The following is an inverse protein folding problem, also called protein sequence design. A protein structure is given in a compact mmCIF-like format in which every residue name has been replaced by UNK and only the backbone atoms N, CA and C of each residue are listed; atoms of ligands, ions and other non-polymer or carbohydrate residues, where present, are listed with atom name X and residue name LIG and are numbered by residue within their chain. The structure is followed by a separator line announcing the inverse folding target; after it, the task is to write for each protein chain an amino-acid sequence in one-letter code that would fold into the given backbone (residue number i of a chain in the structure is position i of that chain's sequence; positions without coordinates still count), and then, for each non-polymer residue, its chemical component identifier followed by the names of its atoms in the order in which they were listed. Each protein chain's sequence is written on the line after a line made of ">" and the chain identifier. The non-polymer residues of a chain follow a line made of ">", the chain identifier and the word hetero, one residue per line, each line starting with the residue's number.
data_IF_149956618104
#
_entry.id   IF_149956618104
#
_cell.length_a   1.000
_cell.length_b   1.000
_cell.length_c   1.000
_cell.angle_alpha   90.00
_cell.angle_beta   90.00
_cell.angle_gamma   90.00
#
_symmetry.space_group_name_H-M   'P 1'
#
loop_
_entity.id
_entity.type
_entity.pdbx_description
1 polymer ?
#
# COMPACT_ATOMS: atom_id res chain seq x y z
N UNK A 1 -5.60 39.64 3.49
CA UNK A 1 -5.49 38.47 3.07
C UNK A 1 -4.30 37.57 3.25
N UNK A 2 -4.99 36.59 4.28
CA UNK A 2 -3.82 35.96 4.82
C UNK A 2 -3.25 35.28 3.63
N UNK A 3 -1.86 34.97 3.50
CA UNK A 3 -1.03 34.22 3.52
C UNK A 3 -1.23 32.92 3.97
N UNK A 4 -1.71 31.61 3.61
CA UNK A 4 -1.44 30.21 4.38
C UNK A 4 -0.52 30.15 4.59
N UNK A 5 0.05 30.19 5.81
CA UNK A 5 1.64 29.92 5.40
C UNK A 5 2.20 28.30 5.43
N UNK A 6 1.89 28.09 4.32
CA UNK A 6 2.47 26.91 3.96
C UNK A 6 3.88 26.69 4.61
N UNK A 7 4.50 25.28 5.23
CA UNK A 7 5.36 25.13 5.60
C UNK A 7 5.93 23.59 4.83
N UNK A 8 7.40 23.81 4.80
CA UNK A 8 8.34 22.45 4.50
C UNK A 8 8.82 21.61 5.08
N UNK A 9 8.91 20.60 5.21
CA UNK A 9 9.80 19.83 6.57
C UNK A 9 11.26 20.13 5.82
N UNK A 10 11.65 20.34 6.63
CA UNK A 10 13.34 20.13 6.08
C UNK A 10 13.83 18.92 5.64
N UNK A 11 13.29 17.66 6.02
CA UNK A 11 13.75 16.67 5.33
C UNK A 11 13.31 15.91 3.56
N UNK A 12 12.37 17.20 3.34
CA UNK A 12 12.09 16.98 2.00
C UNK A 12 13.29 18.08 1.17
N UNK A 13 13.83 19.54 2.13
CA UNK A 13 14.74 20.13 1.83
C UNK A 13 15.86 19.86 1.23
N UNK A 14 16.49 19.16 2.19
CA UNK A 14 17.52 17.84 2.47
C UNK A 14 18.24 17.55 1.12
N UNK A 15 17.41 16.87 0.29
CA UNK A 15 17.99 16.48 -0.90
C UNK A 15 18.52 17.30 -1.97
N UNK A 16 17.22 18.13 -1.61
CA UNK A 16 17.60 19.31 -2.82
C UNK A 16 18.65 20.38 -2.62
N UNK A 17 19.67 20.55 -1.66
CA UNK A 17 21.09 21.34 -0.99
C UNK A 17 22.30 20.29 -1.74
N UNK A 18 21.67 19.02 -2.48
CA UNK A 18 22.57 18.22 -3.11
C UNK A 18 23.08 18.61 -4.70
N UNK A 19 22.27 19.32 -4.88
CA UNK A 19 21.48 19.39 -6.41
C UNK A 19 22.58 20.22 -7.57
N UNK A 20 22.90 20.36 -8.45
CA UNK A 20 23.28 21.74 -9.22
C UNK A 20 23.00 22.32 -8.97
N UNK A 21 23.21 23.64 -9.06
CA UNK A 21 22.60 24.69 -8.79
C UNK A 21 21.99 24.92 -7.65
N UNK A 22 22.13 24.31 -6.58
CA UNK A 22 21.09 24.54 -5.02
C UNK A 22 21.49 25.92 -4.65
N UNK A 23 22.13 26.60 -4.92
CA UNK A 23 22.58 28.12 -4.60
C UNK A 23 21.92 29.13 -4.12
N UNK A 24 20.60 29.24 -5.12
CA UNK A 24 19.37 29.77 -5.19
C UNK A 24 18.35 29.53 -3.72
N UNK A 25 18.68 28.02 -3.71
CA UNK A 25 17.62 27.35 -2.81
C UNK A 25 18.92 28.00 -1.04
N UNK A 26 19.80 27.46 -1.28
CA UNK A 26 20.89 28.22 -0.08
C UNK A 26 20.69 29.56 0.00
N UNK A 27 19.97 30.51 -0.85
CA UNK A 27 20.17 31.95 -0.66
C UNK A 27 18.63 31.90 0.04
N UNK A 28 17.89 31.17 -0.60
CA UNK A 28 16.65 31.83 -0.07
C UNK A 28 16.19 31.06 1.21
N UNK A 29 17.03 30.34 1.55
CA UNK A 29 16.77 29.69 3.21
C UNK A 29 17.46 30.76 3.99
N UNK A 30 18.38 31.34 3.82
CA UNK A 30 19.59 32.39 4.69
C UNK A 30 18.79 33.53 4.88
N UNK A 31 17.87 33.94 6.24
CA UNK A 31 17.02 34.57 6.67
C UNK A 31 15.60 34.08 6.67
N UNK A 32 15.52 32.77 6.42
CA UNK A 32 13.93 32.23 6.26
C UNK A 32 13.48 32.10 7.86
N UNK A 33 12.24 31.64 8.17
CA UNK A 33 12.52 31.57 9.13
C UNK A 33 11.64 29.64 9.62
N UNK A 34 12.59 29.45 10.47
CA UNK A 34 12.67 27.63 10.53
C UNK A 34 11.98 27.47 12.40
N UNK A 35 11.47 26.65 12.50
CA UNK A 35 10.93 26.09 13.91
C UNK A 35 11.13 24.21 13.85
N UNK A 36 11.17 23.93 15.41
CA UNK A 36 11.11 22.71 15.31
C UNK A 36 10.41 21.77 15.74
N UNK A 37 9.03 21.98 16.78
CA UNK A 37 7.97 21.22 16.93
C UNK A 37 6.82 22.29 17.08
N UNK A 38 6.97 23.56 17.41
CA UNK A 38 5.95 24.42 17.52
C UNK A 38 6.05 25.48 16.76
N UNK A 39 5.04 26.06 15.66
CA UNK A 39 5.10 26.76 14.79
C UNK A 39 5.00 28.29 15.48
N UNK A 40 4.75 28.50 16.64
CA UNK A 40 5.01 29.82 17.48
C UNK A 40 6.14 30.08 17.84
N UNK A 41 7.28 29.09 18.19
CA UNK A 41 8.45 29.53 18.70
C UNK A 41 9.50 29.01 17.23
N UNK A 42 9.13 30.49 16.27
CA UNK A 42 10.02 30.04 15.31
C UNK A 42 11.67 30.73 15.67
N UNK A 43 12.63 30.45 14.80
CA UNK A 43 13.99 31.30 14.61
C UNK A 43 14.31 31.65 13.02
N UNK A 44 15.14 32.82 12.94
CA UNK A 44 15.46 32.95 11.48
C UNK A 44 16.68 31.52 11.30
N UNK A 45 17.08 31.48 10.53
CA UNK A 45 18.12 30.59 9.93
C UNK A 45 19.09 32.00 9.13
N UNK A 46 20.19 31.95 9.93
CA UNK A 46 21.47 32.60 9.54
C UNK A 46 22.48 32.20 8.43
N UNK A 47 22.35 30.70 8.22
CA UNK A 47 23.79 29.74 7.52
C UNK A 47 23.29 28.47 7.26
N UNK A 48 23.47 28.02 6.18
CA UNK A 48 23.20 26.94 5.88
C UNK A 48 24.05 25.88 5.66
N UNK A 49 24.64 24.55 6.30
CA UNK A 49 25.89 24.15 5.39
C UNK A 49 24.92 23.12 4.65
N UNK A 50 25.72 22.92 3.48
CA UNK A 50 25.62 21.94 2.82
C UNK A 50 25.81 20.74 2.50
N UNK A 51 26.93 20.59 3.40
CA UNK A 51 27.62 19.58 3.84
C UNK A 51 27.40 18.38 4.89
N UNK A 52 27.28 19.33 6.20
CA UNK A 52 26.45 18.61 7.36
C UNK A 52 25.18 18.87 7.20
N UNK A 53 24.64 19.78 6.89
CA UNK A 53 22.91 19.50 6.42
C UNK A 53 22.85 20.29 8.14
N UNK A 54 22.91 21.01 8.18
CA UNK A 54 22.98 21.63 9.53
C UNK A 54 22.68 23.40 9.41
N UNK A 55 21.43 23.66 10.23
CA UNK A 55 21.74 25.20 10.40
C UNK A 55 21.59 26.07 11.23
N UNK A 56 22.26 27.14 11.47
CA UNK A 56 22.45 28.41 12.16
C UNK A 56 21.23 28.75 12.23
N UNK A 57 20.72 29.17 13.58
CA UNK A 57 19.70 29.73 13.80
C UNK A 57 19.72 30.81 14.63
N UNK A 58 19.08 31.89 14.55
CA UNK A 58 18.84 32.84 15.68
C UNK A 58 17.91 33.05 16.19
N UNK A 59 17.58 32.63 17.61
CA UNK A 59 16.29 32.39 18.44
C UNK A 59 15.99 34.07 18.70
N UNK A 60 14.46 34.20 19.08
CA UNK A 60 14.00 35.42 19.17
C UNK A 60 14.56 36.02 20.59
N UNK A 61 15.43 35.52 21.52
CA UNK A 61 16.22 35.68 23.03
C UNK A 61 17.53 35.85 22.20
N UNK A 62 17.59 36.23 20.90
CA UNK A 62 19.02 36.54 20.25
C UNK A 62 20.96 35.77 20.49
N UNK A 63 20.17 34.63 21.20
CA UNK A 63 21.06 33.63 20.91
C UNK A 63 20.93 32.59 19.83
N UNK A 64 22.47 32.05 19.38
CA UNK A 64 22.93 31.25 18.41
C UNK A 64 22.80 29.90 18.62
N UNK A 65 22.31 28.70 17.66
CA UNK A 65 22.35 27.44 18.01
C UNK A 65 22.29 26.85 16.50
N UNK A 66 22.81 25.65 16.19
CA UNK A 66 23.11 24.94 15.28
C UNK A 66 21.93 23.68 15.64
N UNK A 67 21.08 23.11 14.41
CA UNK A 67 20.70 22.07 14.27
C UNK A 67 20.37 21.40 12.81
N UNK A 68 20.52 20.05 12.52
CA UNK A 68 20.26 19.62 11.39
C UNK A 68 18.79 19.95 11.10
N UNK A 69 18.78 20.60 9.34
CA UNK A 69 17.82 20.91 8.87
C UNK A 69 16.60 20.10 8.92
N UNK A 70 16.77 18.64 8.71
CA UNK A 70 16.29 17.55 8.91
C UNK A 70 14.64 17.44 10.22
N UNK A 71 15.73 18.28 11.04
CA UNK A 71 14.46 18.17 12.47
C UNK A 71 13.75 19.36 12.91
N UNK A 72 12.94 19.92 11.50
CA UNK A 72 12.11 20.94 12.04
C UNK A 72 11.75 21.24 10.21
N UNK A 73 10.86 22.31 10.52
CA UNK A 73 10.29 23.04 9.14
C UNK A 73 10.56 24.35 9.23
N UNK A 74 10.63 24.46 8.00
CA UNK A 74 10.46 25.70 7.70
C UNK A 74 9.49 26.71 6.66
N UNK A 75 9.09 27.73 7.26
CA UNK A 75 7.68 28.85 6.32
C UNK A 75 8.27 28.88 4.93
N UNK A 76 7.39 28.78 3.88
CA UNK A 76 7.41 28.89 2.30
C UNK A 76 7.47 30.51 2.28
N UNK A 77 8.74 30.64 1.56
CA UNK A 77 8.48 32.19 1.01
C UNK A 77 8.46 32.10 -0.46
N UNK A 78 7.90 33.25 -1.41
CA UNK A 78 7.71 33.11 -2.54
C UNK A 78 9.28 32.90 -3.22
N UNK A 79 10.46 33.46 -2.64
CA UNK A 79 11.51 32.87 -2.96
C UNK A 79 12.35 31.60 -2.62
N UNK A 80 11.69 31.34 -1.64
CA UNK A 80 11.99 29.59 -1.52
C UNK A 80 11.30 28.58 -2.22
N UNK A 81 9.78 29.10 -2.43
CA UNK A 81 9.12 28.12 -3.46
C UNK A 81 9.72 28.23 -4.61
N UNK A 82 10.11 28.99 -5.22
CA UNK A 82 10.69 29.00 -6.86
C UNK A 82 12.05 28.90 -6.93
N UNK A 83 12.85 29.04 -6.24
CA UNK A 83 14.03 28.67 -5.69
C UNK A 83 13.94 26.92 -5.45
N UNK A 84 13.01 26.02 -4.91
CA UNK A 84 12.78 24.44 -5.01
C UNK A 84 12.57 24.36 -6.43
N UNK A 85 11.14 24.99 -6.94
CA UNK A 85 10.47 24.90 -7.91
C UNK A 85 11.90 24.55 -9.75
N UNK A 86 12.50 25.71 -9.30
CA UNK A 86 14.13 25.61 -10.49
C UNK A 86 14.47 24.07 -10.07
N UNK A 87 14.56 23.76 -8.55
CA UNK A 87 15.49 22.35 -8.69
C UNK A 87 14.60 21.09 -8.99
N UNK A 88 13.49 21.04 -9.15
CA UNK A 88 12.75 19.98 -9.45
C UNK A 88 12.45 19.84 -10.86
N UNK A 89 13.11 17.88 -11.10
CA UNK A 89 13.18 17.56 -12.19
C UNK A 89 11.61 17.06 -12.28
N UNK A 90 11.72 16.55 -14.19
CA UNK A 90 10.62 15.72 -14.41
C UNK A 90 10.40 14.35 -13.78
N UNK A 91 11.43 13.86 -12.91
CA UNK A 91 11.36 12.78 -12.11
C UNK A 91 10.82 12.88 -11.07
N UNK A 92 10.96 13.97 -9.93
CA UNK A 92 10.20 14.04 -8.95
C UNK A 92 9.54 14.82 -9.35
N UNK A 93 8.57 15.32 -10.46
CA UNK A 93 6.73 15.59 -10.27
C UNK A 93 6.36 14.47 -10.70
N UNK A 94 6.78 13.37 -11.70
CA UNK A 94 6.98 11.66 -11.63
C UNK A 94 6.49 10.82 -10.33
N UNK A 95 7.22 10.86 -9.34
CA UNK A 95 7.26 10.79 -8.01
C UNK A 95 6.41 10.73 -6.96
N UNK A 96 5.97 12.50 -7.25
CA UNK A 96 4.94 12.94 -6.68
C UNK A 96 3.46 12.51 -6.77
N UNK A 97 3.90 12.65 -7.96
CA UNK A 97 2.62 11.64 -8.95
C UNK A 97 1.90 10.47 -8.73
N UNK A 98 3.33 9.66 -8.81
CA UNK A 98 2.75 8.35 -8.32
C UNK A 98 2.21 8.01 -7.00
N UNK A 99 3.36 8.52 -6.03
CA UNK A 99 2.61 8.91 -4.81
C UNK A 99 1.04 9.21 -3.95
N UNK A 100 0.93 10.51 -5.08
CA UNK A 100 -0.51 10.83 -5.09
C UNK A 100 -1.73 9.50 -5.50
N UNK A 101 -1.31 8.45 -6.75
CA UNK A 101 -2.36 7.88 -7.50
C UNK A 101 -2.68 6.73 -6.51
N UNK A 102 -1.33 6.35 -5.78
CA UNK A 102 -1.01 5.46 -4.76
C UNK A 102 -2.07 5.23 -3.84
N UNK A 103 -1.91 6.65 -3.12
CA UNK A 103 -2.80 6.97 -1.72
C UNK A 103 -3.72 7.16 -2.11
N UNK A 104 -4.52 7.64 -3.52
CA UNK A 104 -5.95 7.93 -3.63
C UNK A 104 -6.18 6.61 -4.07
N UNK A 105 -5.41 5.37 -4.22
CA UNK A 105 -6.43 3.83 -4.20
C UNK A 105 -6.11 3.88 -3.02
N UNK A 106 -5.53 3.98 -1.94
CA UNK A 106 -5.62 3.53 -0.53
C UNK A 106 -4.63 3.34 -0.12
N UNK A 107 -2.93 2.93 -0.57
CA UNK A 107 -2.00 2.86 -0.35
C UNK A 107 -1.67 4.40 0.79
N UNK A 108 -1.24 4.13 2.29
CA UNK A 108 -0.85 5.01 3.13
C UNK A 108 0.39 4.75 3.95
N UNK A 109 1.03 3.35 3.67
CA UNK A 109 2.44 2.86 4.22
C UNK A 109 3.62 3.80 2.85
N UNK A 110 4.59 3.68 3.34
CA UNK A 110 5.49 4.44 3.00
C UNK A 110 5.80 3.79 2.19
N UNK A 111 5.98 3.51 0.73
CA UNK A 111 6.35 2.57 -0.31
C UNK A 111 7.77 2.57 -0.79
N UNK A 112 8.45 1.82 -0.69
CA UNK A 112 10.29 1.60 -1.13
C UNK A 112 10.04 2.04 -2.46
N UNK A 113 11.47 2.58 -2.83
CA UNK A 113 11.74 3.53 -4.20
C UNK A 113 11.50 2.32 -5.14
N UNK A 114 11.95 1.05 -5.24
CA UNK A 114 12.07 -0.28 -6.01
C UNK A 114 10.59 -0.50 -6.66
N UNK A 115 10.21 -0.36 -5.25
CA UNK A 115 8.37 -1.07 -5.24
C UNK A 115 7.27 -0.11 -6.09
N UNK A 116 8.07 1.28 -6.05
CA UNK A 116 6.64 2.17 -6.25
C UNK A 116 6.46 2.17 -7.43
N UNK A 117 7.02 1.91 -9.07
CA UNK A 117 6.73 1.85 -10.21
C UNK A 117 5.77 0.66 -10.78
N UNK A 118 5.96 -0.23 -9.99
CA UNK A 118 5.50 -1.59 -10.55
C UNK A 118 3.94 -1.71 -9.71
N UNK A 119 3.99 -1.32 -8.04
CA UNK A 119 2.84 -1.08 -7.50
C UNK A 119 1.88 -0.12 -7.96
N UNK A 120 2.56 0.85 -8.58
CA UNK A 120 1.69 1.93 -9.50
C UNK A 120 0.89 1.57 -10.68
N UNK A 121 2.05 0.22 -11.50
CA UNK A 121 1.18 0.11 -13.01
C UNK A 121 0.33 -0.72 -12.23
N UNK A 122 0.73 -1.32 -11.29
CA UNK A 122 -0.97 -2.68 -10.92
C UNK A 122 -1.99 -1.99 -10.60
N UNK A 123 -1.66 -0.45 -10.01
CA UNK A 123 -2.89 0.30 -9.49
C UNK A 123 -3.58 0.94 -10.81
N UNK A 124 -2.74 1.09 -11.90
CA UNK A 124 -3.23 1.46 -13.08
C UNK A 124 -4.23 0.96 -13.94
N UNK A 125 -3.76 -0.52 -13.96
CA UNK A 125 -4.09 -1.50 -14.68
C UNK A 125 -5.14 -1.58 -14.20
N UNK A 126 -5.67 -1.89 -12.47
CA UNK A 126 -6.84 -1.47 -11.98
C UNK A 126 -8.00 -0.82 -11.78
N UNK A 127 -7.36 0.60 -12.12
CA UNK A 127 -8.32 1.61 -12.62
C UNK A 127 -8.94 1.67 -13.84
N UNK A 128 -8.54 1.04 -14.82
CA UNK A 128 -8.16 0.70 -16.43
C UNK A 128 -9.19 -0.80 -16.29
N UNK A 129 -9.71 -1.07 -15.00
CA UNK A 129 -10.37 -2.50 -15.54
C UNK A 129 -9.65 -3.36 -16.45
N UNK A 130 -7.93 -3.43 -16.40
CA UNK A 130 -7.12 -3.91 -17.41
C UNK A 130 -6.40 -5.13 -17.11
N UNK A 131 -6.29 -6.51 -17.09
CA UNK A 131 -6.23 -7.49 -16.86
C UNK A 131 -4.57 -7.86 -16.68
N UNK A 132 -3.73 -7.55 -16.06
CA UNK A 132 -2.21 -7.91 -16.28
C UNK A 132 -1.73 -8.91 -16.69
N UNK A 133 -0.34 -9.15 -17.14
CA UNK A 133 -0.04 -10.71 -17.27
C UNK A 133 0.65 -10.97 -16.11
N UNK A 134 0.23 -12.40 -16.11
CA UNK A 134 0.76 -13.41 -15.11
C UNK A 134 1.24 -12.89 -14.23
N UNK A 135 2.93 -12.90 -14.12
CA UNK A 135 3.92 -12.47 -13.62
C UNK A 135 3.42 -11.07 -13.21
N UNK A 136 3.35 -9.52 -13.69
CA UNK A 136 2.57 -8.42 -13.20
C UNK A 136 1.68 -8.97 -11.80
N UNK A 137 0.38 -9.71 -12.66
CA UNK A 137 -0.29 -9.94 -11.11
C UNK A 137 0.38 -10.55 -10.12
N UNK A 138 1.19 -11.38 -10.02
CA UNK A 138 1.81 -11.79 -8.44
C UNK A 138 2.39 -11.03 -7.96
N UNK A 139 2.82 -10.03 -8.64
CA UNK A 139 4.14 -9.17 -8.27
C UNK A 139 2.60 -7.80 -8.04
N UNK A 140 2.25 -7.37 -8.38
CA UNK A 140 1.26 -6.59 -7.89
C UNK A 140 0.26 -7.01 -6.78
N UNK A 141 0.18 -7.94 -6.67
CA UNK A 141 -0.40 -8.60 -5.85
C UNK A 141 0.37 -9.06 -3.95
N UNK A 142 1.58 -9.63 -4.25
CA UNK A 142 2.66 -9.38 -3.29
C UNK A 142 2.73 -7.90 -2.39
N UNK A 143 2.96 -6.75 -3.98
CA UNK A 143 3.23 -5.40 -3.27
C UNK A 143 2.04 -4.83 -2.18
N UNK A 144 0.82 -5.47 -3.20
CA UNK A 144 -0.35 -4.67 -2.23
C UNK A 144 -0.63 -5.46 -1.22
N UNK A 145 -0.15 -6.34 -0.80
CA UNK A 145 -0.09 -7.07 1.04
C UNK A 145 1.02 -6.61 1.64
N UNK A 146 2.67 -6.38 0.92
CA UNK A 146 3.40 -5.53 1.46
C UNK A 146 3.19 -4.36 2.20
N UNK A 147 2.34 -3.39 1.58
CA UNK A 147 1.75 -2.09 1.86
C UNK A 147 0.93 -1.63 1.76
N UNK A 148 -0.38 -2.58 1.76
CA UNK A 148 -1.56 -2.62 1.85
C UNK A 148 -2.28 -3.08 3.04
N UNK A 149 -3.81 -2.91 3.15
CA UNK A 149 -4.59 -3.84 4.09
C UNK A 149 -5.05 -4.59 2.65
N UNK A 150 -5.64 -6.03 3.71
CA UNK A 150 -6.39 -6.96 2.63
C UNK A 150 -7.00 -6.52 1.80
N UNK A 151 -7.86 -5.14 2.44
CA UNK A 151 -9.19 -4.35 1.78
C UNK A 151 -8.17 -3.98 0.58
N UNK A 152 -6.97 -3.34 0.36
CA UNK A 152 -6.93 -2.64 -0.61
C UNK A 152 -6.07 -3.99 -1.75
N UNK A 153 -5.58 -4.76 -1.20
CA UNK A 153 -5.26 -6.41 -1.66
C UNK A 153 -6.94 -6.63 -2.65
N UNK A 154 -8.04 -7.06 -1.87
CA UNK A 154 -9.38 -7.71 -2.58
C UNK A 154 -9.73 -6.11 -3.56
N UNK A 155 -9.71 -4.82 -3.04
CA UNK A 155 -9.73 -3.94 -4.36
C UNK A 155 -9.03 -4.46 -5.55
N UNK A 156 -7.96 -4.15 -5.28
CA UNK A 156 -6.93 -4.53 -6.67
C UNK A 156 -7.30 -5.71 -7.38
N UNK A 157 -7.34 -6.39 -6.61
CA UNK A 157 -8.11 -8.31 -7.24
C UNK A 157 -9.19 -8.20 -8.09
N UNK A 158 -10.47 -7.68 -7.26
CA UNK A 158 -11.42 -7.07 -7.68
C UNK A 158 -11.40 -7.06 -8.82
N UNK A 159 -10.79 -5.37 -9.22
CA UNK A 159 -10.86 -4.60 -10.82
C UNK A 159 -10.16 -5.14 -11.57
N UNK A 160 -9.28 -6.06 -11.27
CA UNK A 160 -8.81 -6.77 -12.54
C UNK A 160 -9.49 -7.67 -12.86
N UNK A 161 -10.24 -8.67 -12.08
CA UNK A 161 -11.48 -9.76 -12.21
C UNK A 161 -12.27 -8.94 -13.22
N UNK A 162 -12.87 -7.27 -13.15
CA UNK A 162 -13.52 -7.08 -13.47
C UNK A 162 -13.23 -7.19 -14.95
N UNK A 163 -11.91 -6.61 -15.34
CA UNK A 163 -11.31 -6.72 -16.61
C UNK A 163 -11.08 -8.45 -17.06
N UNK A 164 -11.11 -8.91 -16.67
CA UNK A 164 -10.99 -10.39 -17.19
C UNK A 164 -12.18 -11.41 -17.47
N UNK A 165 -11.81 -12.07 -18.54
CA UNK A 165 -12.76 -12.73 -19.52
C UNK A 165 -13.25 -13.77 -18.52
N UNK A 166 -14.54 -14.62 -19.01
CA UNK A 166 -14.53 -16.10 -18.33
C UNK A 166 -14.30 -17.22 -19.07
N UNK A 167 -13.49 -18.25 -18.33
CA UNK A 167 -13.50 -18.01 -17.04
C UNK A 167 -12.39 -17.18 -16.36
N UNK A 168 -12.79 -16.70 -14.98
CA UNK A 168 -12.12 -15.87 -14.57
C UNK A 168 -10.64 -16.79 -14.32
N UNK A 169 -9.38 -15.58 -14.07
CA UNK A 169 -8.22 -16.52 -13.51
C UNK A 169 -8.03 -16.65 -12.41
N UNK A 170 -7.61 -18.00 -12.46
CA UNK A 170 -7.37 -18.80 -11.24
C UNK A 170 -6.98 -18.07 -10.04
N UNK A 171 -5.75 -17.80 -9.87
CA UNK A 171 -5.11 -17.25 -8.89
C UNK A 171 -5.42 -15.37 -9.16
N UNK A 172 -5.91 -15.01 -9.35
CA UNK A 172 -6.79 -13.63 -9.01
C UNK A 172 -8.02 -14.17 -8.04
N UNK A 173 -8.77 -14.81 -8.10
CA UNK A 173 -10.04 -15.73 -7.55
C UNK A 173 -9.50 -16.24 -6.08
N UNK A 174 -7.97 -16.66 -6.33
CA UNK A 174 -7.65 -17.32 -5.00
C UNK A 174 -7.49 -16.16 -4.00
N UNK A 175 -6.59 -15.62 -4.94
CA UNK A 175 -6.00 -13.62 -3.77
C UNK A 175 -7.28 -13.13 -3.16
N UNK A 176 -8.20 -13.02 -4.50
CA UNK A 176 -9.55 -11.94 -3.59
C UNK A 176 -10.44 -12.73 -2.64
N UNK A 177 -10.28 -14.17 -2.82
CA UNK A 177 -10.56 -14.66 -1.32
C UNK A 177 -10.34 -14.64 -0.46
N UNK A 178 -8.71 -15.22 -0.20
CA UNK A 178 -7.76 -14.85 0.54
C UNK A 178 -7.89 -13.38 1.37
N UNK A 179 -7.87 -11.82 0.89
CA UNK A 179 -8.19 -11.08 1.24
C UNK A 179 -9.48 -10.64 1.43
N UNK A 180 -10.28 -11.10 1.28
CA UNK A 180 -11.94 -10.70 1.50
C UNK A 180 -12.04 -11.60 3.03
N UNK A 181 -11.41 -12.68 3.27
CA UNK A 181 -11.44 -13.42 4.29
C UNK A 181 -10.75 -12.62 5.41
N UNK A 182 -9.52 -12.73 5.06
CA UNK A 182 -8.85 -11.53 6.00
C UNK A 182 -9.21 -10.20 6.69
N UNK A 183 -10.07 -9.35 5.75
CA UNK A 183 -10.69 -8.35 5.98
C UNK A 183 -12.13 -8.54 6.35
N UNK A 184 -12.32 -9.81 6.63
CA UNK A 184 -13.82 -10.23 7.40
C UNK A 184 -14.98 -10.12 6.34
N UNK A 185 -15.06 -9.99 5.41
CA UNK A 185 -16.07 -9.83 4.11
C UNK A 185 -16.44 -10.98 3.59
N UNK A 186 -16.81 -12.26 4.51
CA UNK A 186 -16.90 -13.42 4.68
C UNK A 186 -18.45 -13.68 3.31
N UNK A 187 -19.11 -12.52 3.36
CA UNK A 187 -20.27 -12.99 2.72
C UNK A 187 -19.92 -12.43 1.27
N UNK A 188 -19.21 -12.05 1.29
CA UNK A 188 -18.93 -11.50 -0.65
C UNK A 188 -17.59 -12.65 -0.92
N UNK A 189 -17.37 -13.04 -0.07
CA UNK A 189 -15.77 -14.07 -0.30
C UNK A 189 -16.49 -15.47 -0.94
N UNK A 190 -17.64 -15.68 -0.39
CA UNK A 190 -18.27 -17.29 -1.01
C UNK A 190 -18.47 -17.31 -2.54
N UNK A 191 -19.54 -16.38 -2.87
CA UNK A 191 -19.58 -16.45 -4.54
C UNK A 191 -18.59 -16.73 -5.26
N UNK A 192 -17.34 -16.08 -4.75
CA UNK A 192 -16.33 -16.63 -5.55
C UNK A 192 -15.62 -18.00 -5.68
N UNK A 193 -16.10 -18.26 -4.39
CA UNK A 193 -15.34 -19.45 -4.37
C UNK A 193 -16.30 -21.08 -5.27
N UNK A 194 -18.03 -20.38 -5.51
CA UNK A 194 -18.67 -21.43 -6.27
C UNK A 194 -18.04 -22.04 -7.84
N UNK A 195 -16.82 -21.21 -7.91
CA UNK A 195 -16.17 -21.34 -9.49
C UNK A 195 -15.40 -23.38 -9.22
N UNK A 196 -15.10 -23.12 -8.18
CA UNK A 196 -15.14 -24.98 -8.13
C UNK A 196 -16.26 -25.75 -8.33
N UNK A 197 -17.37 -25.41 -8.64
CA UNK A 197 -18.66 -26.80 -9.03
C UNK A 197 -18.82 -26.27 -10.34
N UNK A 198 -18.15 -25.29 -11.40
CA UNK A 198 -18.25 -25.40 -12.67
C UNK A 198 -17.44 -26.17 -13.38
N UNK A 199 -17.91 -26.24 -14.49
CA UNK A 199 -17.55 -27.76 -15.70
C UNK A 199 -16.49 -27.02 -15.68
N UNK A 200 -16.79 -25.85 -17.03
CA UNK A 200 -15.90 -24.99 -17.33
C UNK A 200 -14.89 -23.69 -16.30
N UNK A 201 -14.47 -24.08 -15.03
CA UNK A 201 -13.84 -23.16 -14.25
C UNK A 201 -12.76 -22.92 -14.57
N UNK A 202 -12.10 -23.11 -15.70
CA UNK A 202 -10.95 -22.44 -16.17
C UNK A 202 -9.69 -22.69 -14.74
N UNK A 203 -9.50 -23.74 -13.85
CA UNK A 203 -9.18 -23.63 -12.97
C UNK A 203 -8.19 -24.97 -13.41
N UNK A 204 -6.62 -24.55 -12.57
CA UNK A 204 -5.89 -25.93 -12.77
C UNK A 204 -6.13 -27.00 -11.64
N UNK A 205 -5.66 -28.34 -11.35
CA UNK A 205 -5.49 -28.94 -10.67
C UNK A 205 -5.01 -28.28 -8.30
N UNK A 206 -3.73 -27.38 -9.07
CA UNK A 206 -3.73 -26.90 -7.60
C UNK A 206 -4.43 -25.39 -7.70
N UNK A 207 -5.07 -24.65 -8.25
CA UNK A 207 -6.10 -23.73 -8.17
C UNK A 207 -7.14 -24.18 -7.48
N UNK A 208 -7.85 -25.11 -8.12
CA UNK A 208 -8.90 -25.88 -7.81
C UNK A 208 -8.61 -26.50 -6.67
N UNK A 209 -7.86 -26.99 -5.64
CA UNK A 209 -7.48 -27.52 -4.34
C UNK A 209 -7.04 -26.41 -3.33
N UNK A 210 -6.32 -25.44 -4.14
CA UNK A 210 -6.30 -24.22 -3.14
C UNK A 210 -7.75 -23.60 -2.97
N UNK A 211 -8.93 -23.24 -3.64
CA UNK A 211 -10.38 -22.55 -3.79
C UNK A 211 -10.82 -23.25 -2.88
N UNK A 212 -10.85 -24.73 -2.97
CA UNK A 212 -11.89 -25.47 -1.94
C UNK A 212 -11.41 -25.51 -0.96
N UNK A 213 -9.98 -25.77 -0.43
CA UNK A 213 -9.45 -25.23 1.03
C UNK A 213 -9.76 -23.73 1.58
N UNK A 214 -9.57 -23.06 0.90
CA UNK A 214 -10.31 -21.61 1.33
C UNK A 214 -12.28 -21.69 1.11
N UNK A 215 -12.29 -21.93 0.58
CA UNK A 215 -14.18 -22.33 0.45
C UNK A 215 -14.56 -22.51 2.26
N UNK A 216 -13.84 -24.37 2.04
CA UNK A 216 -14.29 -25.21 3.39
C UNK A 216 -13.62 -24.11 4.88
N UNK A 217 -12.59 -23.23 4.42
CA UNK A 217 -12.53 -21.90 5.53
C UNK A 217 -13.27 -21.09 6.03
N UNK A 218 -14.25 -20.76 4.73
CA UNK A 218 -15.07 -19.66 4.65
C UNK A 218 -16.50 -20.25 5.28
N UNK A 219 -16.37 -21.53 5.11
CA UNK A 219 -17.48 -22.42 6.32
C UNK A 219 -17.34 -22.61 7.02
N UNK A 220 -16.20 -22.67 7.70
CA UNK A 220 -16.13 -22.63 9.35
C UNK A 220 -16.17 -21.65 9.75
N UNK A 221 -15.69 -20.49 9.18
CA UNK A 221 -15.99 -19.28 9.64
C UNK A 221 -17.08 -18.72 9.93
N UNK A 222 -18.08 -19.35 8.84
CA UNK A 222 -19.60 -18.92 9.25
C UNK A 222 -20.38 -20.09 10.32
N UNK A 223 -19.62 -21.32 10.54
CA UNK A 223 -19.94 -22.03 11.39
C UNK A 223 -19.90 -21.60 13.15
N UNK A 224 -18.70 -21.27 13.11
CA UNK A 224 -18.47 -20.13 14.36
C UNK A 224 -19.02 -19.36 14.91
N UNK A 225 -19.87 -18.41 14.07
CA UNK A 225 -20.77 -17.30 14.29
C UNK A 225 -21.98 -17.71 14.33
N UNK A 226 -22.32 -18.68 13.89
CA UNK A 226 -23.99 -19.18 13.67
C UNK A 226 -24.03 -20.85 14.28
N UNK A 227 -23.09 -21.59 14.08
CA UNK A 227 -23.32 -22.88 15.12
C UNK A 227 -24.05 -23.62 13.82
N UNK A 228 -23.77 -23.21 12.78
CA UNK A 228 -25.21 -24.29 12.06
C UNK A 228 -24.41 -25.23 11.06
N UNK A 229 -24.88 -26.56 11.92
CA UNK A 229 -24.07 -28.21 11.10
C UNK A 229 -24.27 -28.11 10.09
N UNK A 230 -25.05 -27.55 8.81
CA UNK A 230 -24.91 -27.60 7.73
C UNK A 230 -23.54 -27.19 7.40
N UNK A 231 -22.79 -26.25 7.54
CA UNK A 231 -21.65 -25.26 7.34
C UNK A 231 -20.74 -26.34 7.65
N UNK A 232 -20.70 -26.85 8.46
CA UNK A 232 -19.40 -27.96 9.22
C UNK A 232 -19.39 -28.96 7.99
N UNK A 233 -20.61 -29.43 7.49
CA UNK A 233 -20.87 -30.83 6.60
C UNK A 233 -20.14 -30.76 5.52
N UNK A 234 -20.75 -29.07 4.97
CA UNK A 234 -20.23 -28.45 3.75
C UNK A 234 -18.89 -28.34 3.66
N UNK A 235 -17.98 -27.53 4.49
CA UNK A 235 -16.32 -27.31 4.83
C UNK A 235 -15.95 -29.02 4.91
N UNK A 236 -16.41 -30.17 5.25
CA UNK A 236 -16.04 -31.45 5.36
C UNK A 236 -15.64 -31.81 3.89
N UNK A 237 -17.01 -31.56 3.33
CA UNK A 237 -17.23 -31.80 1.70
C UNK A 237 -15.89 -31.01 0.75
N UNK A 238 -15.51 -30.16 1.08
CA UNK A 238 -14.38 -29.40 0.55
C UNK A 238 -13.20 -29.80 0.98
N UNK A 239 -12.94 -29.78 2.33
CA UNK A 239 -11.71 -31.03 2.73
C UNK A 239 -11.62 -32.03 1.82
N UNK A 240 -12.73 -32.81 2.16
CA UNK A 240 -12.37 -34.19 1.45
C UNK A 240 -12.34 -34.46 -0.13
N UNK A 241 -12.93 -33.06 -0.83
CA UNK A 241 -12.52 -32.65 -2.46
C UNK A 241 -11.18 -32.54 -2.67
N UNK A 242 -10.89 -31.55 -1.38
CA UNK A 242 -9.39 -30.73 -1.87
C UNK A 242 -8.29 -32.16 -1.56
N UNK A 243 -8.16 -32.99 -0.46
CA UNK A 243 -7.69 -34.42 -0.31
C UNK A 243 -7.54 -35.26 -1.46
N UNK A 244 -8.83 -35.42 -1.85
CA UNK A 244 -8.40 -35.73 -3.51
C UNK A 244 -7.86 -35.82 -4.33
N UNK A 245 -8.06 -34.42 -4.32
CA UNK A 245 -6.80 -33.93 -5.51
C UNK A 245 -5.81 -34.22 -5.16
N UNK A 246 -4.97 -33.58 -4.18
CA UNK A 246 -3.46 -34.00 -3.36
C UNK A 246 -3.20 -33.71 -1.86
N UNK A 247 -3.04 -34.56 -0.63
CA UNK A 247 -2.85 -33.75 0.20
C UNK A 247 -1.75 -33.08 0.16
N UNK A 248 -2.19 -31.96 1.61
CA UNK A 248 -1.70 -30.88 1.52
C UNK A 248 -1.47 -30.07 3.35
N UNK A 249 -0.25 -29.67 3.53
CA UNK A 249 -0.13 -28.64 4.97
C UNK A 249 -1.81 -28.18 5.15
N UNK A 250 -1.74 -26.93 4.11
CA UNK A 250 -3.00 -26.33 4.48
C UNK A 250 -4.53 -27.19 4.69
N UNK A 251 -4.80 -28.25 3.36
CA UNK A 251 -5.82 -29.87 3.82
C UNK A 251 -5.61 -30.27 4.92
N UNK A 252 -4.75 -30.80 5.60
CA UNK A 252 -4.51 -30.78 7.24
C UNK A 252 -4.88 -29.73 8.37
N UNK A 253 -4.85 -28.78 7.77
CA UNK A 253 -4.97 -27.64 8.89
C UNK A 253 -6.53 -27.41 9.02
N UNK A 254 -7.00 -27.70 7.22
CA UNK A 254 -8.58 -27.26 7.84
C UNK A 254 -8.97 -28.75 8.51
N UNK A 255 -8.66 -29.88 8.24
CA UNK A 255 -9.07 -31.21 8.65
C UNK A 255 -9.12 -31.04 10.33
N UNK A 256 -7.84 -31.00 10.72
CA UNK A 256 -7.94 -30.64 12.06
C UNK A 256 -8.78 -29.50 13.00
N UNK A 257 -8.86 -28.31 12.32
CA UNK A 257 -9.59 -27.65 12.57
C UNK A 257 -11.18 -27.90 12.45
N UNK A 258 -11.59 -28.92 11.54
CA UNK A 258 -13.28 -29.31 11.54
C UNK A 258 -13.24 -30.31 12.91
N UNK A 259 -12.39 -31.16 12.97
CA UNK A 259 -12.11 -31.96 13.99
C UNK A 259 -12.42 -31.82 15.56
N UNK A 260 -11.63 -30.23 15.64
CA UNK A 260 -11.70 -29.19 16.77
C UNK A 260 -13.05 -28.34 16.82
N UNK A 261 -13.61 -28.79 15.94
CA UNK A 261 -15.14 -27.98 16.05
C UNK A 261 -16.12 -29.12 16.75
N UNK A 262 -16.06 -30.25 15.97
CA UNK A 262 -16.77 -31.52 16.42
C UNK A 262 -16.58 -31.93 18.25
N UNK A 263 -15.71 -31.85 18.19
CA UNK A 263 -14.97 -32.26 19.69
C UNK A 263 -15.42 -31.39 20.50
#
# INVERSE_FOLDING_TARGET
>A
MAIDDEDISGEDIVPLLHRPNSQALIEALVHGTFYLDDPDDTATILRVDPHTRAVQLRLASGRTRSVPLASGYVLMTPALAAAIAELRTPADAARDKAERALIAFGFRARVEEDDRLPLLAAVEAAQAYRLPWREDRFEGLRLARKYGTPREEARLAAAWLEGAGDPPPGDLVIALVSALRESGRLVEAIPHTELVTRKASGLDKDEMRILLIQRGNLWLDRYELGRDTELLERARQCARRSWAIEPSEQGSALYNRIRKLED
#
